data_IF_427357386876
#
_entry.id   IF_427357386876
#
_cell.length_a   1.000
_cell.length_b   1.000
_cell.length_c   1.000
_cell.angle_alpha   90.00
_cell.angle_beta   90.00
_cell.angle_gamma   90.00
#
_symmetry.space_group_name_H-M   'P 1'
#
loop_
_entity.id
_entity.type
_entity.pdbx_description
1 polymer ?
#
# COMPACT_ATOMS: atom_id res chain seq x y z
N UNK A 1 -0.04 4.51 -18.85
CA UNK A 1 -1.28 4.50 -17.50
C UNK A 1 -2.63 5.12 -18.90
N UNK A 2 -3.50 4.00 -18.22
CA UNK A 2 -4.76 3.62 -19.33
C UNK A 2 -5.78 4.90 -19.11
N UNK A 3 -5.34 5.78 -18.57
CA UNK A 3 -6.33 7.06 -18.16
C UNK A 3 -5.95 8.40 -19.19
N UNK A 4 -6.68 8.61 -19.78
CA UNK A 4 -6.27 9.88 -21.01
C UNK A 4 -6.10 11.23 -20.19
N UNK A 5 -6.62 11.78 -18.48
CA UNK A 5 -6.76 12.95 -17.73
C UNK A 5 -5.16 12.67 -17.54
N UNK A 6 -4.45 11.75 -16.98
CA UNK A 6 -2.53 11.66 -17.13
C UNK A 6 -1.74 12.25 -17.88
N UNK A 7 -2.81 12.00 -18.99
CA UNK A 7 -1.78 12.43 -20.23
C UNK A 7 -1.55 13.99 -20.42
N UNK A 8 -3.66 14.31 -20.47
CA UNK A 8 -3.38 16.13 -20.32
C UNK A 8 -3.02 16.58 -19.04
N UNK A 9 -2.37 15.95 -17.78
CA UNK A 9 -1.82 16.71 -16.65
C UNK A 9 -0.43 16.89 -16.90
N UNK A 10 0.51 15.59 -17.92
CA UNK A 10 1.76 15.37 -17.78
C UNK A 10 2.55 16.53 -18.47
N UNK A 11 2.17 17.38 -19.28
CA UNK A 11 2.70 18.23 -20.08
C UNK A 11 2.68 19.75 -19.15
N UNK A 12 1.00 20.11 -18.64
CA UNK A 12 1.14 20.78 -17.68
C UNK A 12 2.03 20.73 -16.06
N UNK A 13 1.92 19.47 -15.76
CA UNK A 13 3.42 19.19 -14.49
C UNK A 13 4.95 19.99 -15.24
N UNK A 14 5.03 19.07 -16.03
CA UNK A 14 6.26 19.06 -16.85
C UNK A 14 6.43 20.83 -16.57
N UNK A 15 6.03 21.75 -17.71
CA UNK A 15 6.00 23.31 -17.74
C UNK A 15 6.29 23.48 -16.21
N UNK A 16 5.62 23.22 -15.29
CA UNK A 16 5.42 23.99 -14.15
C UNK A 16 6.75 23.31 -13.10
N UNK A 17 7.36 22.09 -13.61
CA UNK A 17 8.31 21.23 -12.73
C UNK A 17 9.60 22.29 -13.44
N UNK A 18 9.89 22.85 -14.91
CA UNK A 18 10.65 23.68 -15.48
C UNK A 18 10.60 24.80 -14.91
N UNK A 19 9.66 25.50 -14.47
CA UNK A 19 9.53 26.94 -13.80
C UNK A 19 10.13 27.27 -12.44
N UNK A 20 9.75 26.33 -11.72
CA UNK A 20 9.86 25.93 -10.40
C UNK A 20 11.62 25.58 -10.39
N UNK A 21 12.55 25.32 -11.45
CA UNK A 21 13.79 24.75 -11.69
C UNK A 21 14.10 23.27 -11.07
N UNK A 22 12.73 22.49 -11.12
CA UNK A 22 13.06 21.09 -10.64
C UNK A 22 13.20 20.24 -12.07
N UNK A 23 14.26 18.98 -11.80
CA UNK A 23 14.34 18.09 -12.55
C UNK A 23 13.33 16.76 -12.46
N UNK A 24 12.81 16.95 -13.70
CA UNK A 24 11.26 15.55 -13.46
C UNK A 24 12.01 14.19 -14.03
N UNK A 25 11.45 13.57 -13.10
CA UNK A 25 12.20 12.16 -13.60
C UNK A 25 11.15 11.50 -13.91
N UNK A 26 10.24 10.60 -14.83
CA UNK A 26 9.67 9.53 -15.62
C UNK A 26 10.12 8.30 -15.11
N UNK A 27 8.92 6.90 -14.91
CA UNK A 27 9.43 5.73 -15.03
C UNK A 27 9.60 5.31 -16.46
N UNK A 28 9.97 4.06 -16.32
CA UNK A 28 10.32 3.74 -17.81
C UNK A 28 8.61 3.20 -18.75
N UNK A 29 8.13 2.70 -17.69
CA UNK A 29 6.28 2.78 -18.72
C UNK A 29 5.71 3.90 -18.88
N UNK A 30 6.23 5.31 -18.29
CA UNK A 30 5.65 6.61 -18.79
C UNK A 30 5.90 6.67 -19.93
N UNK A 31 7.54 6.41 -19.69
CA UNK A 31 8.14 7.04 -21.03
C UNK A 31 7.82 6.25 -22.69
N UNK A 32 7.47 4.81 -22.43
CA UNK A 32 7.45 4.03 -24.02
C UNK A 32 6.38 4.37 -23.76
N UNK A 33 5.26 5.29 -23.17
CA UNK A 33 3.75 5.51 -23.68
C UNK A 33 3.76 7.25 -24.10
N UNK A 34 5.16 7.92 -24.14
CA UNK A 34 5.30 9.17 -24.42
C UNK A 34 4.81 9.49 -25.95
N UNK A 35 4.07 10.28 -26.92
CA UNK A 35 3.57 10.65 -27.76
C UNK A 35 5.28 11.47 -28.55
N UNK A 36 5.16 11.42 -29.54
CA UNK A 36 6.09 12.00 -30.67
C UNK A 36 6.32 13.37 -30.34
N UNK A 37 5.40 13.75 -30.13
CA UNK A 37 5.28 15.70 -30.16
C UNK A 37 5.76 16.15 -28.30
N UNK A 38 6.13 15.21 -27.34
CA UNK A 38 6.14 15.51 -26.51
C UNK A 38 7.60 15.87 -25.95
N UNK A 39 8.29 17.32 -25.78
CA UNK A 39 9.19 17.98 -26.03
C UNK A 39 9.97 18.61 -24.60
N UNK A 40 9.97 17.92 -23.52
CA UNK A 40 9.94 18.37 -21.97
C UNK A 40 11.89 17.26 -21.75
N UNK A 41 12.79 17.72 -21.14
CA UNK A 41 13.84 17.53 -20.62
C UNK A 41 13.35 16.76 -18.79
N UNK A 42 13.74 15.57 -19.15
CA UNK A 42 13.52 14.63 -17.89
C UNK A 42 14.41 13.40 -17.98
N UNK A 43 14.75 12.91 -16.90
CA UNK A 43 15.51 11.88 -16.89
C UNK A 43 14.26 10.70 -16.15
N UNK A 44 15.30 9.17 -16.34
CA UNK A 44 14.16 8.19 -15.95
C UNK A 44 15.06 7.51 -14.90
N UNK A 45 13.68 7.04 -14.42
CA UNK A 45 13.83 5.72 -13.31
C UNK A 45 13.69 4.35 -13.98
N UNK A 46 15.34 4.20 -13.99
CA UNK A 46 15.41 2.59 -14.19
C UNK A 46 15.92 1.80 -13.10
N UNK A 47 15.81 2.05 -12.12
CA UNK A 47 15.78 1.16 -11.03
C UNK A 47 15.25 2.08 -9.51
N UNK A 48 14.96 0.84 -8.95
CA UNK A 48 14.58 1.23 -7.62
C UNK A 48 15.53 2.39 -6.86
N UNK A 49 16.90 2.23 -7.07
CA UNK A 49 18.54 3.37 -6.41
C UNK A 49 17.87 4.26 -6.65
N UNK A 50 17.44 4.72 -7.76
CA UNK A 50 16.61 6.32 -8.46
C UNK A 50 16.10 6.89 -7.47
N UNK A 51 15.41 6.42 -6.54
CA UNK A 51 14.53 6.79 -5.87
C UNK A 51 15.11 7.39 -4.36
N UNK A 52 16.67 7.04 -4.21
CA UNK A 52 17.44 8.29 -3.17
C UNK A 52 17.67 9.39 -4.10
N UNK A 53 17.64 9.99 -5.17
CA UNK A 53 17.85 10.85 -5.99
C UNK A 53 17.07 11.79 -5.98
N UNK A 54 16.06 11.58 -5.98
CA UNK A 54 13.82 11.74 -6.07
C UNK A 54 13.70 12.91 -4.66
N UNK A 55 13.18 14.26 -4.31
CA UNK A 55 13.20 14.49 -3.28
C UNK A 55 11.22 14.24 -2.87
N UNK A 56 10.33 14.13 -3.89
CA UNK A 56 9.50 13.34 -3.80
C UNK A 56 8.65 13.17 -5.14
N UNK A 57 8.06 12.09 -5.17
CA UNK A 57 6.71 11.05 -5.79
C UNK A 57 5.92 11.57 -6.15
N UNK A 58 5.39 12.15 -7.49
CA UNK A 58 3.98 12.50 -8.05
C UNK A 58 3.48 11.17 -8.22
N UNK A 59 1.96 11.08 -7.84
CA UNK A 59 1.05 9.78 -8.39
C UNK A 59 0.32 10.58 -8.47
N UNK A 60 -0.70 10.41 -9.55
CA UNK A 60 -1.67 10.44 -10.62
C UNK A 60 -2.67 9.55 -11.07
N UNK A 61 -3.59 9.38 -9.72
CA UNK A 61 -4.67 7.75 -9.75
C UNK A 61 -5.64 7.77 -8.68
N UNK A 62 -5.71 7.07 -8.13
CA UNK A 62 -6.28 6.36 -7.12
C UNK A 62 -5.54 5.88 -5.88
N UNK A 63 -6.32 4.83 -4.75
CA UNK A 63 -5.32 4.21 -3.89
C UNK A 63 -4.57 3.13 -4.32
N UNK A 64 -5.03 2.36 -5.13
CA UNK A 64 -4.19 1.58 -5.76
C UNK A 64 -3.05 2.55 -6.92
N UNK A 65 -2.69 3.41 -7.43
CA UNK A 65 -1.52 4.15 -7.97
C UNK A 65 -0.10 4.30 -6.89
N UNK A 66 -1.21 4.75 -5.44
CA UNK A 66 -0.34 5.00 -3.87
C UNK A 66 0.00 3.64 -3.58
N UNK A 67 -0.36 2.47 -3.82
CA UNK A 67 0.20 1.26 -3.33
C UNK A 67 1.41 0.95 -4.37
N UNK A 68 1.32 1.17 -5.77
CA UNK A 68 2.45 1.07 -6.40
C UNK A 68 3.24 1.86 -6.19
N UNK A 69 2.83 3.27 -5.81
CA UNK A 69 4.45 4.12 -5.42
C UNK A 69 5.20 3.50 -3.90
N UNK A 70 4.07 3.10 -3.40
CA UNK A 70 4.88 3.26 -1.99
C UNK A 70 5.87 1.25 -1.72
N UNK A 71 5.15 0.61 -2.79
CA UNK A 71 6.08 -0.50 -2.77
C UNK A 71 7.21 -0.24 -3.70
N UNK A 72 7.29 0.29 -4.69
CA UNK A 72 8.48 0.89 -5.77
C UNK A 72 9.13 1.68 -4.69
N UNK A 73 9.23 2.66 -3.71
CA UNK A 73 9.69 3.35 -2.79
C UNK A 73 10.66 2.62 -1.65
N UNK A 74 9.44 1.58 -1.52
CA UNK A 74 9.71 0.79 -0.50
C UNK A 74 10.89 1.73 1.08
N UNK A 75 11.85 0.72 1.17
CA UNK A 75 12.87 1.51 2.50
C UNK A 75 13.56 2.84 1.93
N UNK A 76 13.28 3.69 1.09
CA UNK A 76 14.13 4.80 0.73
C UNK A 76 13.25 6.20 0.98
N UNK A 77 12.33 5.63 1.65
CA UNK A 77 11.82 7.01 2.28
C UNK A 77 11.47 7.98 1.58
N UNK A 78 11.23 8.17 0.15
CA UNK A 78 10.76 8.97 -0.23
C UNK A 78 9.58 9.52 -0.53
N UNK A 79 9.18 10.86 0.12
CA UNK A 79 7.94 11.45 0.39
C UNK A 79 7.09 10.90 -1.14
N UNK A 80 5.76 10.61 -0.77
CA UNK A 80 4.75 10.71 -2.11
C UNK A 80 3.48 11.47 -2.03
N UNK A 81 3.39 12.03 -3.27
CA UNK A 81 1.97 12.80 -3.09
C UNK A 81 1.54 12.34 -3.94
N UNK A 82 0.08 12.02 -3.66
CA UNK A 82 -1.24 11.40 -4.03
C UNK A 82 -1.86 12.22 -5.03
N UNK A 83 -2.35 12.78 -5.93
CA UNK A 83 -3.34 13.40 -6.65
C UNK A 83 -4.41 12.28 -7.37
N UNK A 84 -5.61 12.51 -6.85
CA UNK A 84 -6.52 12.19 -7.17
C UNK A 84 -6.96 11.89 -8.48
N UNK A 85 -7.62 11.16 -9.89
CA UNK A 85 -7.82 11.53 -11.03
C UNK A 85 -9.39 11.20 -11.15
N UNK A 86 -9.95 11.07 -10.21
CA UNK A 86 -11.29 10.78 -10.31
C UNK A 86 -12.19 10.69 -8.71
N UNK A 87 -12.73 9.85 -7.98
CA UNK A 87 -13.16 10.00 -7.08
C UNK A 87 -12.42 10.15 -5.70
N UNK A 88 -12.04 10.82 -4.73
CA UNK A 88 -11.37 11.01 -3.36
C UNK A 88 -11.74 9.49 -3.00
N UNK A 89 -10.30 8.79 -2.77
CA UNK A 89 -9.76 7.77 -2.05
C UNK A 89 -9.89 8.18 -0.48
N UNK A 90 -8.77 7.03 0.02
CA UNK A 90 -8.38 7.38 1.81
C UNK A 90 -7.27 7.57 1.63
N UNK A 91 -6.07 7.53 0.92
CA UNK A 91 -4.84 7.29 0.61
C UNK A 91 -4.23 9.01 0.21
N UNK A 92 -5.14 9.22 -1.35
CA UNK A 92 -4.66 10.40 -2.10
C UNK A 92 -5.86 11.87 -1.49
N UNK A 93 -5.37 12.71 -1.28
CA UNK A 93 -5.74 13.76 -0.52
C UNK A 93 -6.29 14.91 -1.50
N UNK A 94 -5.65 14.97 -2.47
CA UNK A 94 -5.57 16.07 -3.28
C UNK A 94 -6.09 15.70 -4.45
N UNK A 95 -7.21 16.93 -5.10
CA UNK A 95 -7.78 16.44 -6.56
C UNK A 95 -6.78 16.84 -7.49
N UNK A 96 -7.39 16.70 -8.62
CA UNK A 96 -6.98 17.37 -9.72
C UNK A 96 -6.86 19.14 -9.49
N UNK A 97 -8.11 19.76 -9.32
CA UNK A 97 -8.14 21.01 -9.23
C UNK A 97 -7.02 21.61 -8.06
N UNK A 98 -6.83 21.19 -6.74
CA UNK A 98 -5.62 21.44 -6.20
C UNK A 98 -4.70 21.63 -6.42
N UNK A 99 -3.82 20.32 -6.88
CA UNK A 99 -2.72 19.81 -7.98
C UNK A 99 -1.93 21.19 -7.67
N UNK A 100 -2.07 21.90 -8.26
CA UNK A 100 -0.71 23.19 -8.76
C UNK A 100 -0.45 23.78 -7.12
N UNK A 101 -1.45 23.82 -6.45
CA UNK A 101 -1.57 24.89 -5.24
C UNK A 101 -0.82 24.17 -4.20
N UNK A 102 -0.68 22.59 -4.21
CA UNK A 102 0.01 21.53 -3.47
C UNK A 102 1.47 21.51 -4.07
N UNK A 103 1.60 21.41 -5.57
CA UNK A 103 2.90 21.21 -5.87
C UNK A 103 3.49 22.50 -5.15
N UNK A 104 2.96 23.79 -5.82
CA UNK A 104 3.99 25.32 -5.37
C UNK A 104 4.08 25.25 -3.69
N UNK A 105 2.85 24.43 -2.71
CA UNK A 105 3.48 24.26 -1.63
C UNK A 105 4.61 23.02 -0.87
N UNK A 106 4.66 22.25 -2.16
CA UNK A 106 5.90 21.26 -1.90
C UNK A 106 7.11 22.24 -2.45
N UNK A 107 7.19 22.60 -3.89
CA UNK A 107 8.08 23.41 -4.26
C UNK A 107 8.84 24.54 -3.15
N UNK A 108 8.02 25.41 -2.35
CA UNK A 108 8.19 26.24 -1.27
C UNK A 108 8.65 26.03 -0.27
N UNK A 109 8.63 24.12 0.35
CA UNK A 109 9.10 23.62 1.28
C UNK A 109 7.90 24.44 2.46
N UNK A 110 6.88 24.28 1.69
CA UNK A 110 5.82 24.85 2.68
C UNK A 110 4.91 23.28 3.33
N UNK A 111 5.31 22.00 3.47
CA UNK A 111 4.13 21.15 3.89
C UNK A 111 5.01 19.69 4.67
N UNK A 112 3.88 19.15 4.90
CA UNK A 112 4.14 18.42 6.33
C UNK A 112 4.29 16.62 5.60
N UNK A 113 4.77 16.45 6.46
CA UNK A 113 5.00 14.72 6.08
C UNK A 113 3.92 13.87 6.83
N UNK A 114 3.12 12.96 6.67
CA UNK A 114 2.80 12.15 7.39
C UNK A 114 3.71 10.86 7.26
N UNK A 115 4.02 10.26 8.38
CA UNK A 115 4.54 9.10 8.18
C UNK A 115 3.42 7.79 8.31
N UNK A 116 3.44 7.03 7.49
CA UNK A 116 2.35 5.53 7.66
C UNK A 116 2.92 4.61 8.13
N UNK A 117 2.48 3.50 9.00
CA UNK A 117 2.75 2.58 9.19
C UNK A 117 3.12 1.17 8.05
N UNK A 118 3.85 0.39 7.81
CA UNK A 118 4.05 -0.86 7.08
C UNK A 118 4.29 -1.59 8.04
N UNK A 119 3.47 -3.36 7.66
CA UNK A 119 3.49 -4.42 8.10
C UNK A 119 4.88 -4.83 7.50
N UNK A 120 5.81 -5.50 8.21
CA UNK A 120 6.92 -6.83 7.70
C UNK A 120 6.21 -8.47 7.68
N UNK A 121 5.92 -9.24 6.79
CA UNK A 121 5.83 -10.51 6.79
C UNK A 121 6.65 -11.26 6.64
N UNK A 122 7.09 -12.61 7.53
CA UNK A 122 8.12 -13.32 6.63
C UNK A 122 7.21 -14.58 6.76
N UNK A 123 7.32 -15.03 5.47
CA UNK A 123 6.94 -17.04 5.33
C UNK A 123 8.13 -17.75 5.89
N UNK A 124 7.96 -18.62 6.23
CA UNK A 124 8.87 -19.37 7.06
C UNK A 124 8.47 -20.91 6.16
N UNK A 125 8.86 -21.63 5.18
CA UNK A 125 8.72 -22.57 4.68
C UNK A 125 10.05 -23.47 4.43
N UNK A 126 10.23 -24.38 3.99
CA UNK A 126 11.23 -25.82 3.83
C UNK A 126 12.20 -24.77 3.16
N UNK A 127 12.14 -23.67 1.86
CA UNK A 127 13.24 -23.38 1.06
C UNK A 127 13.47 -21.99 1.90
N UNK A 128 13.52 -21.84 3.32
CA UNK A 128 13.91 -20.39 3.40
C UNK A 128 12.89 -19.40 3.82
N UNK A 129 13.19 -17.81 4.59
CA UNK A 129 12.12 -17.30 5.07
C UNK A 129 12.08 -16.42 3.64
N UNK A 130 10.62 -16.44 3.16
CA UNK A 130 10.21 -14.93 1.90
C UNK A 130 10.01 -14.04 3.12
N UNK A 131 10.44 -12.73 2.56
CA UNK A 131 10.06 -11.27 3.19
C UNK A 131 8.95 -10.37 2.54
N UNK A 132 7.70 -9.75 3.13
CA UNK A 132 7.21 -9.41 2.38
C UNK A 132 6.83 -7.80 3.62
N UNK A 133 6.32 -6.91 2.38
CA UNK A 133 6.24 -5.28 3.13
C UNK A 133 4.95 -4.96 2.88
N UNK A 134 3.54 -4.54 3.87
CA UNK A 134 2.41 -4.33 3.59
C UNK A 134 2.29 -2.58 4.04
N UNK A 135 1.64 -2.05 2.93
CA UNK A 135 1.15 -0.70 3.34
C UNK A 135 -0.16 -0.60 3.81
N UNK A 136 -1.08 -1.62 3.07
CA UNK A 136 -2.87 -1.68 3.65
C UNK A 136 -2.61 -3.31 4.79
N UNK A 137 -2.44 -3.99 3.83
CA UNK A 137 -2.83 -5.19 4.22
C UNK A 137 -2.00 -6.53 3.79
N UNK A 138 -1.81 -7.74 5.05
CA UNK A 138 -1.50 -9.07 4.34
C UNK A 138 -2.81 -9.90 4.78
N UNK A 139 -3.30 -10.64 3.49
CA UNK A 139 -4.34 -11.43 3.75
C UNK A 139 -3.58 -13.28 3.32
N UNK A 140 -4.70 -13.52 4.49
CA UNK A 140 -4.30 -15.41 4.38
C UNK A 140 -5.98 -15.56 4.00
N UNK A 141 -6.06 -16.50 3.07
CA UNK A 141 -7.39 -17.42 2.44
C UNK A 141 -6.75 -18.77 2.67
N UNK A 142 -7.96 -18.93 1.95
CA UNK A 142 -8.44 -20.44 1.48
C UNK A 142 -7.65 -20.80 0.14
N UNK A 143 -7.42 -19.73 -0.59
CA UNK A 143 -6.93 -20.02 -2.25
C UNK A 143 -8.23 -20.89 -2.79
N UNK A 144 -7.88 -21.53 -3.54
CA UNK A 144 -8.84 -22.29 -4.48
C UNK A 144 -9.98 -23.63 -3.74
N UNK A 145 -9.62 -23.84 -2.47
CA UNK A 145 -9.51 -24.97 -1.61
C UNK A 145 -11.48 -24.49 -0.96
N UNK A 146 -12.56 -25.15 -1.32
CA UNK A 146 -13.66 -24.76 -0.54
C UNK A 146 -13.85 -25.26 0.80
N UNK A 147 -12.65 -25.55 1.29
CA UNK A 147 -12.67 -25.76 2.65
C UNK A 147 -12.26 -24.68 3.63
N UNK A 148 -13.37 -23.95 4.88
CA UNK A 148 -12.25 -23.26 5.42
C UNK A 148 -11.21 -23.73 6.18
N UNK A 149 -10.02 -22.80 6.81
CA UNK A 149 -8.72 -22.98 7.37
C UNK A 149 -8.90 -23.05 8.58
N UNK A 150 -7.88 -23.58 9.22
CA UNK A 150 -7.98 -23.42 10.79
C UNK A 150 -6.51 -22.64 10.88
N UNK A 151 -6.61 -21.90 11.42
CA UNK A 151 -5.24 -20.49 12.01
C UNK A 151 -4.94 -20.16 13.48
N UNK A 152 -3.75 -20.60 14.00
CA UNK A 152 -3.60 -20.36 14.54
C UNK A 152 -2.88 -18.97 15.18
N UNK A 153 -3.54 -18.11 15.93
CA UNK A 153 -2.86 -16.86 16.44
C UNK A 153 -2.22 -16.64 17.68
N UNK A 154 -0.91 -16.09 17.31
CA UNK A 154 0.18 -15.74 18.85
C UNK A 154 0.39 -14.51 18.65
N UNK A 155 0.68 -13.86 19.37
CA UNK A 155 1.03 -12.67 19.96
C UNK A 155 2.14 -12.33 20.57
N UNK A 156 3.38 -12.00 20.25
CA UNK A 156 4.90 -12.88 21.24
C UNK A 156 4.92 -13.64 22.26
N UNK A 157 4.47 -14.89 21.57
CA UNK A 157 4.54 -16.34 21.83
C UNK A 157 3.49 -16.84 22.75
N UNK A 158 2.45 -15.89 22.99
CA UNK A 158 1.19 -15.58 23.72
C UNK A 158 0.03 -16.07 22.80
N UNK A 159 -0.62 -17.26 23.15
CA UNK A 159 -2.28 -17.14 22.38
C UNK A 159 -3.14 -16.55 22.31
N UNK A 160 -3.38 -15.96 21.58
CA UNK A 160 -4.52 -15.09 21.28
C UNK A 160 -6.00 -15.62 21.10
N UNK A 161 -5.68 -16.19 19.52
CA UNK A 161 -7.37 -17.52 19.38
C UNK A 161 -7.08 -18.38 18.06
N UNK A 162 -7.89 -19.13 18.23
CA UNK A 162 -7.51 -19.54 16.89
C UNK A 162 -9.01 -19.63 16.09
N UNK A 163 -8.76 -19.29 14.86
CA UNK A 163 -9.56 -18.91 14.23
C UNK A 163 -10.00 -20.14 13.06
N UNK A 164 -11.17 -20.36 12.43
CA UNK A 164 -12.16 -21.37 11.64
C UNK A 164 -12.98 -20.49 10.88
N UNK A 165 -12.60 -20.48 9.97
CA UNK A 165 -12.84 -19.06 8.61
C UNK A 165 -12.19 -19.28 7.17
N UNK A 166 -12.81 -18.80 6.48
CA UNK A 166 -11.87 -18.33 4.97
C UNK A 166 -11.16 -17.97 5.38
N UNK A 167 -10.36 -16.85 5.85
CA UNK A 167 -8.64 -16.56 5.86
C UNK A 167 -9.28 -15.63 7.23
N UNK A 168 -7.70 -14.66 7.38
CA UNK A 168 -7.35 -13.77 8.07
C UNK A 168 -6.90 -12.55 7.24
N UNK A 169 -7.28 -11.12 7.79
CA UNK A 169 -6.21 -9.90 7.59
C UNK A 169 -5.84 -9.24 8.40
N UNK A 170 -4.19 -8.82 8.30
CA UNK A 170 -3.62 -8.18 8.81
C UNK A 170 -3.57 -6.90 8.61
N UNK A 171 -4.12 -6.16 8.90
CA UNK A 171 -4.36 -4.65 8.41
C UNK A 171 -3.40 -3.61 9.14
N UNK A 172 -2.87 -2.51 8.75
CA UNK A 172 -1.95 -1.41 9.07
C UNK A 172 -3.61 -0.70 9.68
N UNK A 173 -3.04 0.47 9.72
CA UNK A 173 -4.64 1.59 9.87
C UNK A 173 -4.48 2.21 9.09
N UNK A 174 -3.57 2.55 7.78
CA UNK A 174 -3.75 3.06 6.76
C UNK A 174 -4.95 1.65 6.06
N UNK A 175 -4.58 0.71 5.96
CA UNK A 175 -5.39 -0.72 5.64
C UNK A 175 -6.71 -0.67 6.49
N UNK A 176 -7.28 -0.23 7.30
CA UNK A 176 -8.09 -0.18 7.67
C UNK A 176 -9.57 -0.05 7.41
N UNK A 177 -9.29 0.81 5.98
CA UNK A 177 -10.35 1.44 5.59
C UNK A 177 -10.64 0.59 4.24
N UNK A 178 -9.74 -0.52 3.85
CA UNK A 178 -9.33 -1.44 2.57
C UNK A 178 -10.15 -2.56 3.05
N UNK A 179 -9.66 -3.83 2.51
CA UNK A 179 -10.43 -5.22 2.95
C UNK A 179 -10.42 -5.49 4.38
N UNK A 180 -10.09 -5.18 5.10
CA UNK A 180 -10.53 -4.92 6.76
C UNK A 180 -11.95 -4.85 6.95
N UNK A 181 -12.29 -3.17 6.47
CA UNK A 181 -13.45 -2.79 6.46
C UNK A 181 -14.69 -3.57 5.74
N UNK A 182 -14.93 -4.23 4.87
CA UNK A 182 -15.44 -5.11 4.19
C UNK A 182 -15.47 -6.17 4.85
N UNK A 183 -14.74 -6.81 6.14
CA UNK A 183 -15.28 -7.88 6.85
C UNK A 183 -15.47 -7.35 8.35
N UNK A 184 -15.69 -6.16 8.70
CA UNK A 184 -16.43 -5.54 9.74
C UNK A 184 -15.34 -5.00 10.66
N UNK A 185 -13.93 -5.04 9.83
CA UNK A 185 -12.86 -4.10 10.87
C UNK A 185 -13.35 -2.67 11.25
N UNK A 186 -12.84 -2.54 12.48
CA UNK A 186 -12.29 -1.01 12.79
C UNK A 186 -11.93 -0.14 11.90
N UNK A 187 -12.48 1.20 11.78
CA UNK A 187 -11.66 2.30 11.23
C UNK A 187 -11.03 2.88 12.55
N UNK A 188 -9.54 2.76 11.74
CA UNK A 188 -8.68 3.31 12.75
C UNK A 188 -7.59 4.35 12.00
N UNK A 189 -7.83 5.49 12.57
CA UNK A 189 -6.65 6.49 11.93
C UNK A 189 -5.32 6.16 11.52
N UNK A 190 -4.79 6.21 10.90
CA UNK A 190 -3.67 6.48 10.29
C UNK A 190 -2.35 6.50 11.09
N UNK A 191 -2.34 6.93 11.89
CA UNK A 191 -1.48 7.75 12.89
C UNK A 191 -0.74 7.27 14.02
N UNK A 192 -2.40 6.37 14.47
CA UNK A 192 -2.57 5.21 15.31
C UNK A 192 -1.31 4.01 15.44
N UNK A 193 -0.31 3.99 16.52
CA UNK A 193 0.45 2.40 16.44
C UNK A 193 -0.58 1.21 16.84
N UNK A 194 -1.28 0.82 15.52
CA UNK A 194 -2.12 -0.16 15.69
C UNK A 194 -1.84 -1.46 14.82
N UNK A 195 -1.98 -3.01 14.91
CA UNK A 195 -2.12 -3.76 13.75
C UNK A 195 -3.94 -4.18 13.90
N UNK A 196 -4.60 -4.44 12.86
CA UNK A 196 -5.83 -5.25 13.15
C UNK A 196 -5.98 -6.25 12.61
N UNK A 197 -6.32 -7.17 13.32
CA UNK A 197 -6.40 -8.81 12.65
C UNK A 197 -8.35 -9.05 12.69
N UNK A 198 -8.44 -9.13 11.09
CA UNK A 198 -9.94 -8.96 10.94
C UNK A 198 -10.06 -10.44 10.67
N UNK A 199 -10.82 -11.40 10.59
CA UNK A 199 -11.42 -13.15 10.37
C UNK A 199 -12.04 -12.52 9.11
N UNK A 200 -11.79 -13.43 7.82
CA UNK A 200 -12.87 -13.44 6.83
C UNK A 200 -13.64 -14.63 6.66
N UNK A 201 -15.27 -14.25 7.43
CA UNK A 201 -16.44 -15.50 7.35
C UNK A 201 -15.64 -16.17 8.48
N UNK A 202 -15.76 -16.19 9.28
CA UNK A 202 -14.94 -16.86 10.58
C UNK A 202 -16.92 -17.59 10.84
N UNK A 203 -16.71 -19.38 11.11
CA UNK A 203 -17.49 -20.05 11.21
C UNK A 203 -18.33 -19.93 13.29
N UNK A 204 -17.37 -18.87 13.65
CA UNK A 204 -17.69 -18.81 15.13
C UNK A 204 -18.28 -17.23 15.88
N UNK A 205 -19.99 -17.61 15.89
CA UNK A 205 -20.03 -16.06 16.27
C UNK A 205 -19.44 -15.08 16.92
N UNK A 206 -18.61 -15.68 17.76
CA UNK A 206 -18.15 -15.18 18.90
C UNK A 206 -16.97 -14.47 18.71
N UNK A 207 -16.35 -14.54 17.49
CA UNK A 207 -15.43 -13.78 16.89
C UNK A 207 -15.67 -12.76 16.26
N UNK A 208 -14.41 -11.69 16.78
CA UNK A 208 -14.70 -10.21 15.89
C UNK A 208 -12.87 -10.09 16.00
N UNK A 209 -13.28 -8.97 14.81
CA UNK A 209 -11.63 -8.03 14.56
C UNK A 209 -11.29 -7.37 15.75
N UNK A 210 -9.81 -7.78 16.00
CA UNK A 210 -8.86 -7.25 17.47
C UNK A 210 -8.50 -6.27 16.73
N UNK A 211 -7.71 -5.44 17.83
CA UNK A 211 -6.65 -4.47 17.70
C UNK A 211 -5.72 -4.65 18.18
N UNK A 212 -4.71 -4.62 17.70
CA UNK A 212 -3.29 -5.02 18.45
C UNK A 212 -2.23 -3.49 18.55
N UNK A 213 -1.56 -3.54 19.61
CA UNK A 213 -0.29 -2.83 19.61
C UNK A 213 0.40 -2.89 18.20
N UNK A 214 1.36 -2.11 17.92
CA UNK A 214 2.44 -2.22 16.90
C UNK A 214 3.38 -2.90 16.99
N UNK A 215 3.80 -2.59 18.38
CA UNK A 215 5.13 -3.53 19.04
C UNK A 215 4.59 -4.82 18.96
N UNK A 216 3.67 -5.86 18.46
CA UNK A 216 3.64 -6.84 18.21
C UNK A 216 4.11 -7.71 17.74
N UNK A 217 4.96 -8.60 17.82
CA UNK A 217 5.40 -9.83 16.93
C UNK A 217 4.39 -10.92 17.05
N UNK A 218 3.38 -10.95 15.48
CA UNK A 218 2.19 -12.14 15.76
C UNK A 218 2.86 -13.13 15.03
N UNK A 219 2.87 -14.38 15.46
CA UNK A 219 2.95 -15.70 14.25
C UNK A 219 1.40 -16.20 14.19
N UNK A 220 1.24 -16.71 13.08
CA UNK A 220 -0.36 -17.54 12.50
C UNK A 220 0.65 -18.64 11.61
N UNK A 221 0.44 -19.95 12.27
CA UNK A 221 0.51 -21.19 12.33
C UNK A 221 -0.71 -21.83 11.86
N UNK A 222 -0.56 -23.23 11.04
CA UNK A 222 -1.88 -24.09 10.54
C UNK A 222 -1.37 -25.33 10.60
N UNK A 223 -2.40 -26.08 10.80
CA UNK A 223 -2.15 -28.08 10.68
C UNK A 223 -0.91 -28.02 8.88
N UNK A 224 -0.22 -29.21 9.37
CA UNK A 224 0.42 -29.59 8.57
C UNK A 224 -0.31 -29.54 6.71
N UNK A 225 -1.51 -30.55 6.88
CA UNK A 225 -2.28 -31.02 5.89
C UNK A 225 -2.95 -29.74 5.34
N UNK A 226 -3.09 -28.40 5.57
CA UNK A 226 -3.82 -27.12 5.57
C UNK A 226 -2.62 -26.26 4.55
N UNK A 227 -1.07 -26.60 5.02
CA UNK A 227 -0.54 -25.79 4.02
C UNK A 227 -0.49 -25.17 3.03
N UNK A 228 -0.62 -26.32 2.02
CA UNK A 228 -0.87 -26.23 0.54
C UNK A 228 -1.80 -25.62 -0.30
N UNK A 229 -2.73 -25.58 0.84
CA UNK A 229 -4.02 -24.39 0.36
C UNK A 229 -3.98 -23.47 0.61
N UNK A 230 -3.26 -22.67 1.32
CA UNK A 230 -3.43 -21.21 1.93
C UNK A 230 -2.61 -20.96 0.60
N UNK A 231 -3.51 -19.12 0.38
CA UNK A 231 -2.61 -18.35 -0.76
C UNK A 231 -2.44 -17.06 0.06
N UNK A 232 -1.33 -16.16 0.00
CA UNK A 232 -1.15 -15.21 0.84
C UNK A 232 -0.95 -14.22 -0.31
N UNK A 233 -1.63 -12.90 0.36
CA UNK A 233 -1.50 -11.64 -0.87
C UNK A 233 -1.36 -10.53 0.41
N UNK A 234 -0.73 -9.78 -0.57
CA UNK A 234 -0.01 -8.51 -0.42
C UNK A 234 -0.73 -7.17 -0.84
N UNK A 235 -0.96 -6.50 0.06
CA UNK A 235 -2.12 -5.37 -0.90
C UNK A 235 -2.49 -5.13 -1.76
N UNK A 236 -4.00 -6.79 -1.86
CA UNK A 236 -4.38 -7.04 -2.55
C UNK A 236 -3.88 -7.65 -4.02
N UNK A 237 -2.55 -8.07 -3.82
CA UNK A 237 -1.98 -8.76 -5.12
C UNK A 237 -1.26 -10.12 -4.46
#
# INVERSE_FOLDING_TARGET
>A
TDKPRFWELLDSIMAWAVENKLTPFLTTRVQSQLPETFNHTFRIIESAEDFYQIDFLLTLGGDGTMLSAARAVGHRKTPILGIHLGELGFMAEVTVDGMFDRLNMVASGSYGLQRRMILKAEIINGNGPSVFYALNDFVIDRGRSQRIITMRLLSNDRFVSDYYADGLIIATPTGSTAYSLSVGGPIVMPRLKAIIVSPISPHTLTLRPIVLPNDRNLEISFPEDEVEKIAFAVDGQ
#
